data_IF_735075555799
#
_entry.id   IF_735075555799
#
_cell.length_a   1.000
_cell.length_b   1.000
_cell.length_c   1.000
_cell.angle_alpha   90.00
_cell.angle_beta   90.00
_cell.angle_gamma   90.00
#
_symmetry.space_group_name_H-M   'P 1'
#
loop_
_entity.id
_entity.type
_entity.pdbx_description
1 polymer ?
#
# COMPACT_ATOMS: atom_id res chain seq x y z
N UNK A 1 -8.13 2.34 9.76
CA UNK A 1 -8.28 1.61 10.61
C UNK A 1 -8.08 0.11 10.99
N UNK A 2 -7.97 -0.76 11.93
CA UNK A 2 -6.75 -1.69 11.88
C UNK A 2 -7.31 -2.86 10.86
N UNK A 3 -6.75 -3.47 10.52
CA UNK A 3 -7.39 -4.60 9.74
C UNK A 3 -7.83 -4.63 8.27
N UNK A 4 -7.90 -3.36 8.09
CA UNK A 4 -8.55 -2.80 6.73
C UNK A 4 -7.45 -3.18 5.62
N UNK A 5 -7.91 -2.95 4.34
CA UNK A 5 -6.72 -2.64 3.21
C UNK A 5 -7.38 -2.50 2.04
N UNK A 6 -7.03 -2.01 1.31
CA UNK A 6 -7.17 -1.43 0.09
C UNK A 6 -5.83 -1.57 -1.23
N UNK A 7 -6.49 -1.84 -2.31
CA UNK A 7 -5.83 -2.27 -3.45
C UNK A 7 -5.21 -0.63 -4.75
N UNK A 8 -4.71 -0.54 -4.78
CA UNK A 8 -4.46 0.49 -5.43
C UNK A 8 -3.36 0.21 -6.81
N UNK A 9 -4.20 0.00 -8.20
CA UNK A 9 -3.89 -0.42 -9.44
C UNK A 9 -2.57 0.32 -9.81
N UNK A 10 -1.13 -0.39 -10.49
CA UNK A 10 -0.66 0.58 -10.75
C UNK A 10 0.46 -0.25 -11.28
N UNK A 11 1.10 0.04 -12.36
CA UNK A 11 2.09 -0.48 -12.73
C UNK A 11 3.48 0.02 -12.31
N UNK A 12 3.96 0.80 -11.41
CA UNK A 12 4.79 1.52 -10.86
C UNK A 12 4.72 1.35 -9.33
N UNK A 13 5.34 -0.05 -9.32
CA UNK A 13 4.74 -0.33 -7.81
C UNK A 13 5.98 0.00 -6.80
N UNK A 14 7.25 -0.24 -7.19
CA UNK A 14 8.46 0.73 -6.09
C UNK A 14 8.48 1.90 -5.78
N UNK A 15 7.71 3.06 -6.58
CA UNK A 15 7.43 4.37 -6.09
C UNK A 15 6.36 4.47 -5.26
N UNK A 16 5.14 3.98 -5.78
CA UNK A 16 4.28 3.55 -4.79
C UNK A 16 4.12 3.47 -3.76
N UNK A 17 5.05 2.17 -3.47
CA UNK A 17 5.48 1.74 -2.13
C UNK A 17 6.15 3.15 -1.10
N UNK A 18 6.86 3.56 -1.76
CA UNK A 18 7.90 4.27 -1.05
C UNK A 18 6.91 5.72 -0.82
N UNK A 19 6.00 5.86 -1.94
CA UNK A 19 5.56 7.07 -1.31
C UNK A 19 4.16 6.89 -0.18
N UNK A 20 3.72 5.49 -0.12
CA UNK A 20 2.71 5.26 1.22
C UNK A 20 3.36 5.32 2.10
N UNK A 21 4.46 4.38 2.10
CA UNK A 21 5.40 4.28 3.37
C UNK A 21 5.28 5.71 3.96
N UNK A 22 6.60 6.64 3.27
CA UNK A 22 6.46 8.06 3.72
C UNK A 22 5.35 8.61 3.93
N UNK A 23 4.72 8.46 3.56
CA UNK A 23 3.00 9.14 4.05
C UNK A 23 2.88 8.94 5.50
N UNK A 24 2.44 7.15 5.10
CA UNK A 24 1.76 6.73 6.80
C UNK A 24 3.18 6.85 7.71
N UNK A 25 3.95 7.28 7.58
CA UNK A 25 5.16 7.46 8.47
C UNK A 25 5.18 9.20 8.71
N UNK A 26 4.35 10.05 8.44
CA UNK A 26 4.74 11.60 8.32
C UNK A 26 3.76 11.21 9.24
N UNK A 27 2.50 10.74 9.12
CA UNK A 27 1.13 10.83 10.24
C UNK A 27 1.46 10.03 11.11
N UNK A 28 2.17 8.96 11.18
CA UNK A 28 2.45 7.95 12.61
C UNK A 28 1.67 6.95 12.37
N UNK A 29 1.74 6.71 11.34
CA UNK A 29 0.21 5.60 10.99
C UNK A 29 1.32 4.45 10.45
N UNK A 30 1.56 2.92 10.90
CA UNK A 30 2.03 1.91 10.31
C UNK A 30 1.20 1.17 9.51
N UNK A 31 1.98 0.77 8.50
CA UNK A 31 1.31 0.08 7.04
C UNK A 31 1.67 -1.28 6.73
N UNK A 32 1.65 -1.99 6.24
CA UNK A 32 1.87 -3.00 5.44
C UNK A 32 1.74 -2.96 4.34
N UNK A 33 2.74 -2.79 2.97
CA UNK A 33 2.45 -2.20 1.72
C UNK A 33 3.02 -3.64 1.05
N UNK A 34 2.47 -3.78 -0.03
CA UNK A 34 3.73 -4.32 -1.00
C UNK A 34 2.89 -4.99 -2.29
N UNK A 35 3.54 -5.19 -3.39
CA UNK A 35 3.30 -5.29 -4.86
C UNK A 35 2.41 -6.58 -4.58
N UNK A 36 1.19 -6.75 -5.78
CA UNK A 36 0.67 -7.70 -6.14
C UNK A 36 -0.61 -7.65 -7.19
N UNK A 37 -1.14 -8.54 -7.66
CA UNK A 37 -1.97 -8.70 -8.85
C UNK A 37 -3.89 -8.77 -8.20
N UNK A 38 -4.64 -8.20 -8.60
CA UNK A 38 -6.11 -8.61 -8.16
C UNK A 38 -6.57 -8.53 -9.96
N UNK A 39 -7.15 -9.57 -10.17
CA UNK A 39 -8.24 -9.50 -11.56
C UNK A 39 -7.00 -9.47 -12.38
N UNK A 40 -6.05 -9.91 -12.51
CA UNK A 40 -5.34 -9.96 -13.47
C UNK A 40 -4.50 -8.12 -13.98
N UNK A 41 -4.55 -7.11 -12.59
CA UNK A 41 -4.25 -6.42 -12.86
C UNK A 41 -3.12 -6.32 -11.92
N UNK A 42 -1.86 -5.40 -12.45
CA UNK A 42 -0.86 -5.16 -11.09
C UNK A 42 -1.04 -4.19 -10.32
N UNK A 43 -0.67 -3.94 -8.87
CA UNK A 43 -0.74 -2.80 -8.27
C UNK A 43 -0.29 -3.36 -6.49
N UNK A 44 -0.39 -2.65 -5.69
CA UNK A 44 -0.13 -2.78 -4.49
C UNK A 44 -1.33 -2.96 -3.29
N UNK A 45 -0.95 -3.42 -2.77
CA UNK A 45 -2.06 -3.11 -1.47
C UNK A 45 -1.43 -2.92 -0.29
N UNK A 46 -2.37 -2.27 0.20
CA UNK A 46 -1.98 -1.49 1.64
C UNK A 46 -2.90 -2.15 2.78
N UNK A 47 -2.34 -2.58 3.54
CA UNK A 47 -2.66 -3.12 5.26
C UNK A 47 -2.50 -1.99 6.33
N UNK A 48 -3.42 -1.55 7.19
CA UNK A 48 -3.24 -0.68 7.99
C UNK A 48 -2.87 -1.32 9.60
N UNK A 49 -1.59 -1.36 9.87
CA UNK A 49 -1.05 -2.17 11.41
C UNK A 49 -1.98 -1.67 12.61
N UNK A 50 -1.64 -0.10 12.38
CA UNK A 50 -2.04 0.17 13.74
C UNK A 50 -2.55 1.73 13.64
#
# INVERSE_FOLDING_TARGET
ERGESFFIPTVKTSPMIYIIETRAKAVKIKVRVYATTKDGHLGVRVWRVS
#
